data_IF_992727536842
#
_entry.id   IF_992727536842
#
_cell.length_a   1.000
_cell.length_b   1.000
_cell.length_c   1.000
_cell.angle_alpha   90.00
_cell.angle_beta   90.00
_cell.angle_gamma   90.00
#
_symmetry.space_group_name_H-M   'P 1'
#
loop_
_entity.id
_entity.type
_entity.pdbx_description
1 polymer ?
#
# COMPACT_ATOMS: atom_id res chain seq x y z
N UNK A 1 -8.08 -5.09 -6.49
CA UNK A 1 -8.51 -5.94 -6.37
C UNK A 1 -7.94 -6.98 -5.17
N UNK A 2 -7.47 -7.71 -4.72
CA UNK A 2 -7.20 -8.35 -3.58
C UNK A 2 -7.13 -7.60 -2.32
N UNK A 3 -7.00 -6.72 -2.01
CA UNK A 3 -7.72 -5.63 -0.59
C UNK A 3 -8.84 -6.16 -0.73
N UNK A 4 -10.32 -5.93 -1.69
CA UNK A 4 -11.25 -6.34 -1.53
C UNK A 4 -12.12 -7.55 -1.37
N UNK A 5 -11.37 -8.56 -2.42
CA UNK A 5 -11.68 -9.95 -2.06
C UNK A 5 -11.07 -10.48 -0.87
N UNK A 6 -10.47 -9.53 0.11
CA UNK A 6 -9.78 -10.58 1.47
C UNK A 6 -10.86 -10.00 2.32
N UNK A 7 -11.90 -8.76 2.26
CA UNK A 7 -13.29 -8.50 2.49
C UNK A 7 -14.19 -9.73 2.41
N UNK A 8 -14.44 -9.46 0.90
CA UNK A 8 -15.58 -10.52 0.47
C UNK A 8 -15.34 -11.76 -0.32
N UNK A 9 -14.92 -12.80 0.14
CA UNK A 9 -14.65 -13.92 -0.19
C UNK A 9 -15.34 -14.57 -1.17
N UNK A 10 -16.72 -13.55 -1.45
CA UNK A 10 -17.80 -14.36 -2.72
C UNK A 10 -17.34 -13.38 -4.20
N UNK A 11 -16.13 -12.56 -3.97
CA UNK A 11 -15.90 -11.44 -4.94
C UNK A 11 -14.71 -12.75 -5.56
N UNK A 12 -14.10 -13.14 -4.99
CA UNK A 12 -13.03 -14.06 -5.29
C UNK A 12 -13.55 -15.24 -6.65
N UNK A 13 -14.86 -15.61 -6.80
CA UNK A 13 -14.77 -16.40 -7.64
C UNK A 13 -14.54 -14.94 -9.33
N UNK A 14 -14.90 -13.17 -9.32
CA UNK A 14 -14.89 -12.46 -10.21
C UNK A 14 -14.19 -11.72 -10.13
N UNK A 15 -12.97 -11.98 -9.48
CA UNK A 15 -11.69 -10.87 -9.36
C UNK A 15 -11.45 -10.93 -10.68
N UNK A 16 -11.46 -10.88 -11.76
CA UNK A 16 -10.69 -10.63 -13.28
C UNK A 16 -12.13 -10.28 -13.44
N UNK A 17 -13.37 -9.90 -13.42
CA UNK A 17 -14.52 -9.20 -14.31
C UNK A 17 -14.43 -8.29 -13.35
N UNK A 18 -14.19 -7.90 -11.84
CA UNK A 18 -14.27 -6.85 -11.25
C UNK A 18 -13.21 -5.61 -11.35
N UNK A 19 -11.49 -6.39 -11.81
CA UNK A 19 -10.58 -5.97 -12.59
C UNK A 19 -10.20 -5.29 -13.77
N UNK A 20 -11.18 -5.86 -14.59
CA UNK A 20 -11.94 -5.45 -15.59
C UNK A 20 -12.61 -3.99 -15.47
N UNK A 21 -13.60 -4.28 -14.59
CA UNK A 21 -14.64 -3.36 -14.58
C UNK A 21 -13.77 -2.03 -14.10
N UNK A 22 -12.97 -2.29 -13.08
CA UNK A 22 -11.78 -1.10 -12.33
C UNK A 22 -11.17 -0.25 -13.12
N UNK A 23 -10.28 -1.64 -14.15
CA UNK A 23 -9.81 -0.67 -15.21
C UNK A 23 -10.17 -0.14 -16.37
N UNK A 24 -11.64 -0.40 -16.94
CA UNK A 24 -12.54 0.38 -17.70
C UNK A 24 -12.79 1.95 -17.29
N UNK A 25 -13.02 2.18 -15.99
CA UNK A 25 -13.55 2.73 -14.93
C UNK A 25 -12.90 4.10 -14.65
N UNK A 26 -10.85 3.29 -14.22
CA UNK A 26 -10.33 4.08 -14.46
C UNK A 26 -9.73 5.10 -15.96
N UNK A 27 -9.84 3.77 -16.80
CA UNK A 27 -9.93 4.49 -17.99
C UNK A 27 -10.76 5.21 -18.79
N UNK A 28 -11.95 5.50 -18.46
CA UNK A 28 -13.30 5.89 -18.22
C UNK A 28 -12.72 7.57 -17.75
N UNK A 29 -12.43 7.61 -16.46
CA UNK A 29 -11.85 8.73 -16.01
C UNK A 29 -10.90 9.68 -16.11
N UNK A 30 -9.71 8.81 -16.62
CA UNK A 30 -8.57 9.42 -17.60
C UNK A 30 -8.81 10.18 -18.88
N UNK A 31 -9.75 9.38 -19.84
CA UNK A 31 -10.32 10.10 -21.00
C UNK A 31 -10.92 11.33 -21.01
N UNK A 32 -11.27 11.46 -19.71
CA UNK A 32 -11.93 13.00 -19.17
C UNK A 32 -11.14 14.25 -19.06
N UNK A 33 -9.96 13.92 -19.18
CA UNK A 33 -8.97 14.72 -18.48
C UNK A 33 -7.88 14.70 -17.02
N UNK A 34 -6.69 15.29 -17.99
CA UNK A 34 -5.68 14.79 -16.31
C UNK A 34 -6.16 15.78 -15.00
N UNK A 35 -6.79 16.69 -15.29
CA UNK A 35 -7.29 17.29 -14.17
C UNK A 35 -8.34 17.18 -13.24
N UNK A 36 -9.07 16.43 -13.81
CA UNK A 36 -10.09 15.71 -13.44
C UNK A 36 -10.05 14.47 -12.71
N UNK A 37 -9.32 13.85 -13.88
CA UNK A 37 -8.54 11.95 -13.13
C UNK A 37 -7.72 12.53 -11.67
N UNK A 38 -7.07 13.35 -11.35
CA UNK A 38 -6.19 13.62 -10.64
C UNK A 38 -7.38 14.11 -9.44
N UNK A 39 -8.04 14.68 -9.41
CA UNK A 39 -9.11 15.05 -8.52
C UNK A 39 -9.64 13.90 -7.96
N UNK A 40 -10.46 12.94 -8.85
CA UNK A 40 -11.28 11.62 -8.29
C UNK A 40 -9.80 11.25 -7.79
N UNK A 41 -8.86 10.68 -7.79
CA UNK A 41 -7.97 9.49 -7.42
C UNK A 41 -7.20 10.65 -6.37
N UNK A 42 -7.29 11.35 -6.41
CA UNK A 42 -6.74 11.94 -4.74
C UNK A 42 -7.37 11.65 -3.91
N UNK A 43 -8.61 11.58 -3.69
CA UNK A 43 -9.68 11.51 -2.57
C UNK A 43 -8.92 9.73 -1.94
N UNK A 44 -9.26 8.71 -2.98
CA UNK A 44 -9.02 7.48 -2.03
C UNK A 44 -7.27 7.06 -1.83
N UNK A 45 -6.92 8.26 -2.54
CA UNK A 45 -5.10 8.31 -2.23
C UNK A 45 -4.42 9.10 -0.94
N UNK A 46 -5.33 9.84 -0.83
CA UNK A 46 -5.20 10.67 0.41
C UNK A 46 -5.70 9.76 1.71
N UNK A 47 -6.97 9.24 1.34
CA UNK A 47 -7.68 8.14 2.50
C UNK A 47 -7.00 7.27 3.07
N UNK A 48 -5.89 6.42 1.73
CA UNK A 48 -4.99 5.50 2.12
C UNK A 48 -3.86 5.89 3.26
N UNK A 49 -2.98 6.91 2.72
CA UNK A 49 -2.16 7.88 3.59
C UNK A 49 -2.72 8.00 4.77
N UNK A 50 -4.14 8.74 5.00
CA UNK A 50 -4.62 8.54 6.68
C UNK A 50 -4.58 7.63 7.29
N UNK A 51 -5.37 6.62 6.31
CA UNK A 51 -5.51 5.37 7.25
C UNK A 51 -4.02 4.42 7.54
N UNK A 52 -2.40 4.69 6.72
CA UNK A 52 -1.30 4.09 7.40
C UNK A 52 -1.19 4.59 7.88
N UNK A 53 -0.63 6.42 8.37
CA UNK A 53 -0.67 6.50 9.67
C UNK A 53 -1.46 6.26 10.87
N UNK A 54 -3.14 6.55 10.61
CA UNK A 54 -3.66 6.30 11.77
C UNK A 54 -3.03 4.28 12.29
N UNK A 55 -2.80 3.53 11.19
CA UNK A 55 -2.25 1.89 11.56
C UNK A 55 -1.07 2.19 12.26
N UNK A 56 -0.30 3.17 11.85
CA UNK A 56 1.05 3.25 11.97
C UNK A 56 1.32 3.76 13.38
N UNK A 57 0.36 5.04 13.91
CA UNK A 57 0.29 5.48 15.33
C UNK A 57 -0.45 4.51 16.67
N UNK A 58 -1.36 3.82 15.75
CA UNK A 58 -2.37 3.08 16.75
C UNK A 58 -1.53 1.81 17.01
N UNK A 59 -0.69 1.31 16.37
CA UNK A 59 0.52 -0.01 16.55
C UNK A 59 1.53 0.38 17.12
N UNK A 60 1.84 1.63 16.97
CA UNK A 60 3.11 2.18 17.71
C UNK A 60 2.78 2.27 20.05
N UNK A 61 1.48 2.36 19.44
CA UNK A 61 0.73 2.81 20.95
C UNK A 61 0.52 1.47 21.11
N UNK A 62 0.01 0.68 20.82
CA UNK A 62 -0.32 -0.86 21.36
C UNK A 62 0.90 -1.45 21.46
N UNK A 63 2.25 -1.33 21.02
CA UNK A 63 3.64 -1.84 21.03
C UNK A 63 3.85 -1.30 22.35
N UNK A 64 4.33 -0.19 22.81
CA UNK A 64 4.13 0.60 23.98
C UNK A 64 3.78 0.63 25.38
N UNK A 65 1.75 0.06 24.93
CA UNK A 65 1.26 0.08 26.29
C UNK A 65 0.94 -1.11 26.81
N UNK A 66 0.66 -1.84 25.57
CA UNK A 66 -0.13 -2.85 25.84
C UNK A 66 0.51 -4.62 25.29
N UNK A 67 1.26 -4.56 24.06
CA UNK A 67 2.37 -5.66 23.84
C UNK A 67 3.71 -5.52 24.30
N UNK A 68 4.56 -4.58 24.63
CA UNK A 68 5.56 -4.33 24.63
C UNK A 68 6.85 -4.23 23.02
N UNK A 69 7.81 -4.00 23.17
CA UNK A 69 8.53 -3.69 21.77
C UNK A 69 9.64 -4.80 22.08
N UNK A 70 8.66 -6.36 22.31
CA UNK A 70 9.44 -7.80 22.06
C UNK A 70 9.01 -7.77 20.79
N UNK A 71 9.54 -8.60 19.63
CA UNK A 71 8.90 -8.85 18.11
C UNK A 71 8.47 -10.19 18.29
N UNK A 72 7.13 -10.45 17.92
CA UNK A 72 6.55 -12.02 17.83
C UNK A 72 7.09 -12.70 17.21
N UNK A 73 7.21 -13.90 17.69
CA UNK A 73 8.14 -14.77 16.95
C UNK A 73 7.41 -15.12 15.04
N UNK A 74 8.25 -15.09 14.00
CA UNK A 74 7.55 -15.07 13.06
C UNK A 74 6.74 -16.40 12.89
N UNK A 75 5.84 -16.55 12.10
CA UNK A 75 4.78 -17.84 11.80
C UNK A 75 5.76 -18.81 11.09
N UNK A 76 5.60 -19.69 11.69
CA UNK A 76 6.82 -20.67 10.75
C UNK A 76 6.37 -21.34 9.22
N UNK A 77 6.60 -20.37 8.40
CA UNK A 77 6.47 -20.57 6.79
C UNK A 77 7.53 -20.79 6.44
N UNK A 78 7.21 -22.69 5.88
CA UNK A 78 8.12 -22.83 5.05
C UNK A 78 8.61 -22.53 3.97
N UNK A 79 10.13 -22.08 3.51
CA UNK A 79 10.72 -21.22 2.34
C UNK A 79 10.17 -22.29 1.23
N UNK A 80 9.73 -21.41 0.71
CA UNK A 80 9.12 -21.84 -0.68
C UNK A 80 10.28 -21.93 -1.82
N UNK A 81 11.43 -21.64 -1.66
CA UNK A 81 12.82 -21.20 -2.41
C UNK A 81 13.70 -20.82 -1.64
N UNK A 82 15.26 -21.31 -1.87
CA UNK A 82 16.16 -21.27 -1.49
C UNK A 82 16.39 -19.65 -1.67
N UNK A 83 17.21 -19.21 -0.57
CA UNK A 83 17.98 -17.71 -0.81
C UNK A 83 19.03 -17.80 -1.16
N UNK A 84 18.67 -17.66 -2.75
CA UNK A 84 19.70 -17.57 -4.42
C UNK A 84 19.94 -16.13 -4.84
N UNK A 85 20.72 -16.05 -5.64
CA UNK A 85 20.74 -14.45 -6.48
C UNK A 85 19.67 -14.33 -7.27
N UNK A 86 18.85 -15.55 -7.33
CA UNK A 86 17.22 -15.57 -8.13
C UNK A 86 16.24 -14.58 -7.53
N UNK A 87 16.11 -14.94 -6.00
CA UNK A 87 15.38 -14.79 -5.59
C UNK A 87 15.46 -13.13 -5.01
N UNK A 88 16.68 -12.75 -4.58
CA UNK A 88 17.21 -11.57 -4.27
C UNK A 88 17.08 -10.63 -5.69
N UNK A 89 17.37 -10.93 -7.12
CA UNK A 89 16.81 -10.28 -8.33
C UNK A 89 15.30 -10.07 -8.49
N UNK A 90 14.82 -11.06 -8.10
CA UNK A 90 12.96 -11.02 -7.81
C UNK A 90 12.28 -9.77 -7.05
N UNK A 91 12.96 -9.98 -6.02
CA UNK A 91 13.08 -8.88 -4.92
C UNK A 91 13.12 -7.79 -5.34
N UNK A 92 14.26 -7.84 -5.85
CA UNK A 92 15.16 -5.95 -6.66
C UNK A 92 13.88 -5.91 -7.69
N UNK A 93 13.24 -6.18 -8.39
CA UNK A 93 12.41 -6.49 -9.67
C UNK A 93 11.44 -5.85 -9.29
N UNK A 94 10.67 -6.55 -8.30
CA UNK A 94 9.12 -6.03 -7.76
C UNK A 94 9.15 -4.98 -6.84
N UNK A 95 10.48 -4.37 -6.33
CA UNK A 95 10.67 -3.53 -5.34
C UNK A 95 10.79 -2.48 -6.55
N UNK A 96 11.71 -2.50 -7.80
CA UNK A 96 11.45 -1.47 -8.89
C UNK A 96 10.30 -0.95 -9.56
N UNK A 97 9.18 -1.97 -9.62
CA UNK A 97 7.44 -1.63 -9.51
C UNK A 97 7.53 -0.69 -9.12
N UNK A 98 7.78 -0.41 -7.96
CA UNK A 98 7.03 0.07 -6.81
C UNK A 98 7.76 1.70 -6.95
N UNK A 99 8.84 2.03 -8.36
CA UNK A 99 9.47 3.25 -8.19
C UNK A 99 8.42 3.87 -9.33
N UNK A 100 7.63 3.04 -9.91
CA UNK A 100 6.95 3.73 -11.50
C UNK A 100 6.15 5.39 -11.75
N UNK A 101 5.76 5.25 -10.51
CA UNK A 101 4.89 6.60 -10.06
C UNK A 101 6.09 7.75 -10.15
N UNK A 102 7.41 7.42 -9.84
CA UNK A 102 8.41 8.57 -9.58
C UNK A 102 8.96 8.89 -11.46
N UNK A 103 9.10 7.73 -11.95
CA UNK A 103 9.50 7.77 -13.44
C UNK A 103 8.05 8.62 -13.98
N UNK A 104 6.85 8.60 -13.73
CA UNK A 104 5.58 9.38 -13.98
C UNK A 104 5.75 10.68 -14.28
N UNK A 105 6.37 10.73 -12.90
CA UNK A 105 6.15 12.44 -12.56
C UNK A 105 7.76 13.20 -13.00
N UNK A 106 8.62 12.35 -13.35
CA UNK A 106 10.13 12.88 -13.91
C UNK A 106 10.17 13.07 -15.61
N UNK A 107 8.99 12.51 -16.30
CA UNK A 107 8.70 12.24 -17.69
C UNK A 107 7.53 13.81 -18.27
N UNK A 108 6.76 13.77 -16.53
CA UNK A 108 5.43 14.70 -16.97
C UNK A 108 5.60 16.08 -16.45
N UNK A 109 6.99 16.16 -16.43
CA UNK A 109 7.96 17.83 -15.73
C UNK A 109 6.85 18.76 -16.25
N UNK A 110 6.72 18.62 -17.49
CA UNK A 110 5.85 19.77 -18.33
C UNK A 110 4.43 20.32 -18.00
N UNK A 111 3.70 19.12 -17.25
CA UNK A 111 2.30 19.28 -17.40
C UNK A 111 2.15 19.93 -15.62
N UNK A 112 3.38 20.72 -15.01
CA UNK A 112 3.70 20.69 -13.80
C UNK A 112 3.17 22.09 -14.06
N UNK A 113 2.35 23.55 -13.31
CA UNK A 113 2.77 24.42 -13.41
C UNK A 113 3.60 25.35 -13.19
N UNK A 114 4.28 26.66 -13.66
CA UNK A 114 5.12 26.93 -13.42
C UNK A 114 5.84 27.57 -11.58
N UNK A 115 7.02 27.90 -11.21
CA UNK A 115 8.06 27.00 -12.43
C UNK A 115 7.97 25.68 -12.19
N UNK A 116 8.02 25.12 -13.19
CA UNK A 116 7.49 23.61 -13.94
C UNK A 116 8.68 22.55 -12.90
N UNK A 117 9.88 22.76 -13.58
CA UNK A 117 10.94 22.30 -12.47
C UNK A 117 11.19 22.15 -11.15
N UNK A 118 10.92 23.47 -10.29
CA UNK A 118 10.74 23.17 -9.11
C UNK A 118 9.80 22.49 -8.41
N UNK A 119 8.43 22.67 -9.02
CA UNK A 119 7.31 21.94 -8.46
C UNK A 119 7.62 20.64 -8.74
N UNK A 120 7.79 19.78 -9.69
CA UNK A 120 7.64 18.70 -9.65
C UNK A 120 9.04 18.30 -9.12
N UNK A 121 9.87 18.67 -8.87
CA UNK A 121 11.05 18.29 -7.28
C UNK A 121 10.28 17.85 -5.98
N UNK A 122 9.70 19.34 -5.86
CA UNK A 122 8.91 19.34 -4.50
C UNK A 122 8.18 17.94 -4.50
N UNK A 123 7.30 17.73 -5.41
CA UNK A 123 6.26 16.47 -5.40
C UNK A 123 6.77 15.07 -5.52
N UNK A 124 8.48 15.08 -5.95
CA UNK A 124 9.31 14.05 -6.12
C UNK A 124 9.59 13.66 -4.58
N UNK A 125 9.71 15.18 -3.71
CA UNK A 125 10.48 15.07 -2.62
C UNK A 125 9.26 14.34 -1.67
N UNK A 126 8.18 14.75 -1.08
CA UNK A 126 7.06 14.32 -1.00
C UNK A 126 7.36 13.26 -0.79
N UNK A 127 6.79 13.00 -2.15
CA UNK A 127 6.33 11.19 -2.38
C UNK A 127 7.38 10.32 -2.01
N UNK A 128 8.45 10.45 -1.88
CA UNK A 128 9.92 9.98 -1.53
C UNK A 128 10.23 9.65 -0.29
N UNK A 129 9.47 10.89 0.58
CA UNK A 129 9.65 11.13 2.29
C UNK A 129 8.45 9.92 2.30
N UNK A 130 6.82 10.14 2.13
CA UNK A 130 5.83 9.47 2.07
C UNK A 130 6.13 8.46 2.17
N UNK A 131 6.78 7.60 0.44
CA UNK A 131 6.90 6.18 0.38
C UNK A 131 7.20 5.47 1.43
N UNK A 132 9.06 5.78 1.41
CA UNK A 132 9.71 5.68 2.56
C UNK A 132 9.33 5.84 3.72
N UNK A 133 8.65 6.52 4.49
CA UNK A 133 8.11 6.49 5.50
C UNK A 133 7.05 5.21 5.85
N UNK A 134 6.06 5.55 4.86
CA UNK A 134 5.37 4.39 4.99
C UNK A 134 5.63 2.72 4.85
N UNK A 135 6.79 2.57 4.16
CA UNK A 135 7.72 1.32 4.07
C UNK A 135 8.27 1.04 5.14
N UNK A 136 8.99 2.05 5.96
CA UNK A 136 9.82 1.22 7.03
C UNK A 136 8.27 0.98 8.23
N UNK A 137 7.12 2.25 8.41
CA UNK A 137 6.10 1.99 9.34
C UNK A 137 5.43 0.58 8.95
N UNK A 138 5.32 0.22 8.03
CA UNK A 138 4.32 -1.23 7.36
C UNK A 138 5.73 -2.29 7.75
N UNK A 139 7.33 -2.13 7.24
CA UNK A 139 7.36 -3.34 7.31
C UNK A 139 8.19 -3.61 9.00
N UNK A 140 8.56 -2.57 9.95
CA UNK A 140 8.64 -2.55 11.20
C UNK A 140 7.64 -2.73 12.43
N UNK A 141 6.39 -2.62 12.03
CA UNK A 141 5.00 -3.52 12.15
C UNK A 141 4.72 -4.54 12.04
N UNK A 142 4.95 -4.44 10.95
CA UNK A 142 4.81 -6.38 10.27
C UNK A 142 6.11 -7.03 10.96
N UNK A 143 7.26 -6.65 11.52
CA UNK A 143 8.64 -7.39 11.75
C UNK A 143 7.78 -7.44 13.20
N UNK A 144 7.43 -6.53 14.23
CA UNK A 144 7.08 -5.87 15.60
C UNK A 144 5.75 -7.58 15.67
N UNK A 145 4.94 -7.40 15.11
CA UNK A 145 3.77 -8.68 14.84
C UNK A 145 4.08 -9.44 14.48
N UNK A 146 5.24 -10.28 13.84
CA UNK A 146 5.60 -10.99 12.94
C UNK A 146 4.76 -11.80 12.09
N UNK A 147 4.07 -10.68 11.27
CA UNK A 147 3.48 -10.74 10.27
C UNK A 147 4.42 -11.54 9.05
N UNK A 148 3.60 -12.43 8.10
CA UNK A 148 4.20 -13.11 7.33
C UNK A 148 3.50 -13.08 5.90
N UNK A 149 3.95 -12.50 4.66
CA UNK A 149 3.26 -12.51 3.36
C UNK A 149 2.06 -14.22 3.17
N UNK A 150 1.08 -13.93 3.10
CA UNK A 150 0.33 -15.14 2.75
C UNK A 150 -0.64 -15.17 1.27
N UNK A 151 -1.30 -15.85 0.81
CA UNK A 151 -1.80 -15.59 -0.13
C UNK A 151 -3.40 -15.06 0.20
N UNK A 152 -4.08 -15.30 1.53
CA UNK A 152 -5.40 -15.20 1.67
C UNK A 152 -5.56 -13.34 2.18
N UNK A 153 -4.27 -13.03 3.06
CA UNK A 153 -4.66 -11.81 3.64
C UNK A 153 -3.46 -10.89 3.08
N UNK A 154 -3.41 -9.16 2.65
CA UNK A 154 -2.09 -8.72 2.40
C UNK A 154 -1.61 -8.21 4.04
N UNK A 155 -0.28 -7.80 4.10
CA UNK A 155 0.21 -7.55 5.32
C UNK A 155 -0.02 -6.73 5.80
N UNK A 156 -0.58 -5.43 4.99
CA UNK A 156 -1.20 -4.61 5.92
C UNK A 156 -2.30 -5.28 6.71
N UNK A 157 -3.56 -5.83 5.64
CA UNK A 157 -4.69 -6.46 6.38
C UNK A 157 -4.24 -7.26 7.98
N UNK A 158 -3.42 -8.15 7.57
CA UNK A 158 -2.88 -8.58 8.86
C UNK A 158 -2.62 -7.92 9.61
N UNK A 159 -1.75 -6.60 10.07
CA UNK A 159 -1.37 -5.82 10.89
C UNK A 159 -2.40 -5.17 11.55
N UNK A 160 -3.35 -4.59 10.67
CA UNK A 160 -4.50 -4.18 11.07
C UNK A 160 -5.77 -4.77 11.83
N UNK A 161 -5.74 -6.40 11.62
CA UNK A 161 -6.47 -7.29 12.68
C UNK A 161 -6.15 -7.36 13.19
N UNK A 162 -4.70 -7.13 13.88
CA UNK A 162 -4.03 -7.40 15.01
C UNK A 162 -4.30 -5.95 15.65
N UNK A 163 -4.17 -4.98 14.89
CA UNK A 163 -4.06 -3.63 16.01
C UNK A 163 -5.05 -3.15 16.15
N UNK A 164 -6.35 -3.20 15.33
CA UNK A 164 -7.83 -2.82 15.57
C UNK A 164 -8.91 -3.76 15.36
N UNK A 165 -8.47 -5.15 16.03
CA UNK A 165 -9.12 -6.18 15.92
C UNK A 165 -10.01 -6.85 14.57
N UNK A 166 -10.10 -8.32 14.12
CA UNK A 166 -10.94 -8.52 12.99
C UNK A 166 -12.14 -7.99 12.56
N UNK A 167 -13.13 -7.03 13.85
CA UNK A 167 -14.15 -6.43 13.22
C UNK A 167 -14.38 -5.25 13.50
N UNK A 168 -13.42 -4.51 12.79
CA UNK A 168 -13.13 -3.11 13.59
C UNK A 168 -13.64 -2.27 12.26
N UNK A 169 -14.23 -1.39 12.46
CA UNK A 169 -14.54 -0.79 10.81
C UNK A 169 -13.73 0.11 10.04
N UNK A 170 -12.61 0.22 11.54
CA UNK A 170 -10.97 0.97 11.08
C UNK A 170 -10.66 -0.13 9.81
N UNK A 171 -10.66 -1.30 10.00
CA UNK A 171 -10.20 -2.21 9.12
C UNK A 171 -10.57 -2.14 7.87
N UNK A 172 -12.11 -2.28 7.88
CA UNK A 172 -13.08 -1.91 6.53
C UNK A 172 -12.41 -0.57 5.96
N UNK A 173 -12.22 0.44 6.10
CA UNK A 173 -11.49 1.96 5.85
C UNK A 173 -10.45 1.94 5.32
N UNK A 174 -9.67 0.87 6.15
CA UNK A 174 -8.55 0.98 5.44
C UNK A 174 -7.90 -0.23 4.21
N UNK A 175 -9.26 -1.64 4.29
CA UNK A 175 -9.18 -1.71 2.35
C UNK A 175 -9.97 -1.37 1.91
N UNK A 176 -10.92 -0.65 2.09
CA UNK A 176 -11.23 0.20 0.67
C UNK A 176 -10.74 1.21 0.61
N UNK A 177 -10.04 2.01 0.80
CA UNK A 177 -9.13 2.85 0.72
C UNK A 177 -8.07 2.96 -0.32
#
# INVERSE_FOLDING_TARGET
TQAISSLLPELRQHEVSFALLLLALVGWANLRGLKEAGRVFAIPTYAFVVMVVVLTVAGLKDLTFSHGFVPDPPPMVKAIEPLGLFLILRAFSSGCSAMTGIEAIANGVQVFQEPAPRNARKTLLVMGILLSGMFFAISGLGFMYGVAPSSDLTVIAQIGTRVFGPNSVLLWAMQIS
#
